data_IF_013090317644
#
_entry.id   IF_013090317644
#
_cell.length_a   1.000
_cell.length_b   1.000
_cell.length_c   1.000
_cell.angle_alpha   90.00
_cell.angle_beta   90.00
_cell.angle_gamma   90.00
#
_symmetry.space_group_name_H-M   'P 1'
#
loop_
_entity.id
_entity.type
_entity.pdbx_description
1 polymer ?
#
# COMPACT_ATOMS: atom_id res chain seq x y z
N UNK A 1 0.39 -44.75 8.97
CA UNK A 1 -0.17 -43.51 10.00
C UNK A 1 0.65 -42.60 10.02
N UNK A 2 2.01 -42.66 10.97
CA UNK A 2 3.13 -41.50 10.70
C UNK A 2 3.84 -40.97 9.88
N UNK A 3 3.54 -42.03 8.53
CA UNK A 3 4.23 -40.84 7.20
C UNK A 3 3.36 -39.94 6.81
N UNK A 4 1.60 -40.58 7.01
CA UNK A 4 0.58 -39.56 6.75
C UNK A 4 0.68 -38.18 7.63
N UNK A 5 0.89 -38.40 8.40
CA UNK A 5 0.66 -37.34 9.55
C UNK A 5 1.82 -36.46 9.26
N UNK A 6 3.52 -37.05 8.76
CA UNK A 6 4.48 -36.03 8.95
C UNK A 6 4.54 -35.20 7.17
N UNK A 7 3.61 -35.70 6.47
CA UNK A 7 3.33 -35.12 4.89
C UNK A 7 2.51 -33.30 5.23
N UNK A 8 1.02 -34.35 6.00
CA UNK A 8 0.22 -33.08 6.17
C UNK A 8 0.93 -31.60 7.12
N UNK A 9 1.54 -32.30 7.79
CA UNK A 9 2.52 -31.29 8.57
C UNK A 9 3.35 -30.46 7.58
N UNK A 10 4.01 -31.25 6.99
CA UNK A 10 5.05 -30.26 6.18
C UNK A 10 4.36 -29.43 4.69
N UNK A 11 3.02 -30.09 4.33
CA UNK A 11 2.26 -29.27 3.75
C UNK A 11 1.42 -27.95 4.58
N UNK A 12 1.66 -27.70 5.69
CA UNK A 12 0.92 -26.80 6.15
C UNK A 12 2.34 -25.53 6.25
N UNK A 13 3.42 -26.13 6.54
CA UNK A 13 4.86 -25.37 6.43
C UNK A 13 4.83 -24.22 5.44
N UNK A 14 4.25 -25.15 4.01
CA UNK A 14 4.75 -24.27 2.77
C UNK A 14 3.71 -23.40 2.42
N UNK A 15 2.66 -23.76 3.52
CA UNK A 15 1.25 -22.83 3.22
C UNK A 15 1.74 -21.27 3.88
N UNK A 16 2.26 -21.69 5.04
CA UNK A 16 2.48 -20.30 5.89
C UNK A 16 3.90 -19.85 5.63
N UNK A 17 4.59 -20.18 4.41
CA UNK A 17 5.87 -19.66 4.28
C UNK A 17 5.37 -18.60 2.93
N UNK A 18 4.40 -19.30 2.26
CA UNK A 18 3.91 -18.43 1.08
C UNK A 18 3.19 -17.19 1.39
N UNK A 19 2.25 -17.38 2.31
CA UNK A 19 1.45 -16.43 3.03
C UNK A 19 2.51 -15.32 3.69
N UNK A 20 3.50 -15.84 4.16
CA UNK A 20 4.43 -14.89 4.34
C UNK A 20 5.32 -14.14 3.56
N UNK A 21 5.77 -14.49 2.36
CA UNK A 21 5.99 -14.12 1.24
C UNK A 21 5.17 -12.97 0.59
N UNK A 22 3.74 -13.41 0.41
CA UNK A 22 2.61 -12.69 -0.20
C UNK A 22 2.60 -10.86 0.72
N UNK A 23 3.29 -11.19 1.41
CA UNK A 23 2.91 -9.94 2.94
C UNK A 23 4.18 -8.43 2.16
N UNK A 24 5.12 -8.98 1.27
CA UNK A 24 6.46 -8.20 1.55
C UNK A 24 5.56 -6.94 0.72
N UNK A 25 4.86 -7.13 -0.16
CA UNK A 25 3.77 -5.90 -0.87
C UNK A 25 2.82 -5.72 -0.75
N UNK A 26 2.35 -5.04 0.73
CA UNK A 26 1.27 -5.00 1.09
C UNK A 26 0.75 -3.07 0.70
N UNK A 27 1.67 -2.70 -0.32
CA UNK A 27 1.47 -1.19 -0.06
C UNK A 27 1.49 -1.05 -1.67
N UNK A 28 0.72 0.21 -2.37
CA UNK A 28 0.53 0.68 -3.82
C UNK A 28 1.56 1.71 -3.40
N UNK A 29 2.27 2.11 -3.78
CA UNK A 29 2.92 3.26 -4.47
C UNK A 29 3.04 3.92 -4.98
N UNK A 30 2.57 5.62 -4.54
CA UNK A 30 1.98 6.16 -5.83
C UNK A 30 3.12 7.12 -5.79
N UNK A 31 3.60 8.07 -7.17
CA UNK A 31 4.70 9.07 -6.65
C UNK A 31 3.79 10.27 -7.38
N UNK A 32 3.54 11.24 -7.06
CA UNK A 32 3.25 12.65 -7.25
C UNK A 32 3.88 13.74 -6.44
N UNK A 33 3.74 15.09 -7.07
CA UNK A 33 4.35 16.17 -6.40
C UNK A 33 3.48 16.51 -4.99
N UNK A 34 1.99 16.12 -5.14
CA UNK A 34 1.00 16.65 -3.56
C UNK A 34 1.60 18.61 -3.52
N UNK A 35 1.69 18.94 -4.52
CA UNK A 35 1.65 20.09 -4.73
C UNK A 35 0.69 21.17 -5.34
N UNK A 36 -0.37 20.85 -5.92
CA UNK A 36 -1.37 21.20 -7.61
C UNK A 36 -2.66 20.91 -7.02
N UNK A 37 -3.36 21.09 -6.30
CA UNK A 37 -4.66 21.62 -5.86
C UNK A 37 -5.39 21.48 -7.04
N UNK A 38 -6.44 21.32 -7.52
CA UNK A 38 -7.27 20.51 -6.75
C UNK A 38 -6.78 19.30 -7.11
N UNK A 39 -5.74 18.70 -7.82
CA UNK A 39 -5.72 17.23 -8.23
C UNK A 39 -4.35 16.48 -7.47
N UNK A 40 -3.64 17.00 -6.42
CA UNK A 40 -3.03 16.85 -5.57
C UNK A 40 -3.02 17.56 -4.68
N UNK A 41 -2.63 17.60 -3.60
CA UNK A 41 -2.09 18.41 -2.18
C UNK A 41 -1.53 17.87 -1.34
N UNK A 42 -0.63 18.90 -0.12
CA UNK A 42 -0.07 17.45 0.93
C UNK A 42 -1.00 18.95 2.25
N UNK A 43 -1.40 18.07 3.12
CA UNK A 43 -2.15 18.42 4.52
C UNK A 43 -1.68 17.58 5.22
N UNK A 44 -2.12 17.73 6.47
CA UNK A 44 -1.41 18.04 8.09
C UNK A 44 -1.65 16.66 8.66
N UNK A 45 -3.48 16.45 8.39
CA UNK A 45 -4.32 15.22 8.76
C UNK A 45 -4.52 14.42 7.78
N UNK A 46 -5.38 13.45 8.44
CA UNK A 46 -5.46 12.15 7.22
C UNK A 46 -7.14 12.47 7.19
N UNK A 47 -7.89 13.93 7.09
CA UNK A 47 -9.38 13.91 6.61
C UNK A 47 -9.61 13.92 5.67
N UNK A 48 -10.80 13.70 5.49
CA UNK A 48 -11.37 13.47 3.94
C UNK A 48 -10.65 12.36 3.18
N UNK A 49 -10.38 11.53 3.90
CA UNK A 49 -9.33 10.05 3.22
C UNK A 49 -8.51 10.39 2.43
N UNK A 50 -7.79 11.44 3.22
CA UNK A 50 -6.23 11.88 3.07
C UNK A 50 -5.46 10.27 2.77
N UNK A 51 -4.66 10.21 2.41
CA UNK A 51 -3.37 9.13 2.24
C UNK A 51 -2.07 9.54 2.62
N UNK A 52 -1.30 8.59 3.70
CA UNK A 52 0.21 9.25 4.41
C UNK A 52 1.24 9.35 3.40
N UNK A 53 1.97 10.33 3.30
CA UNK A 53 3.40 10.49 2.32
C UNK A 53 4.37 9.73 3.37
N UNK A 54 5.08 8.69 2.32
CA UNK A 54 6.18 7.60 2.93
C UNK A 54 7.20 9.10 3.85
N UNK A 55 7.35 8.26 4.82
CA UNK A 55 8.62 9.16 5.58
C UNK A 55 8.58 10.56 6.15
N UNK A 56 6.74 11.07 5.98
CA UNK A 56 6.68 12.30 6.72
C UNK A 56 5.57 11.82 7.60
N UNK A 57 5.26 12.50 8.33
CA UNK A 57 4.23 12.84 9.20
C UNK A 57 2.80 13.48 8.64
N UNK A 58 2.99 13.72 6.89
CA UNK A 58 1.94 14.97 6.40
C UNK A 58 0.63 13.47 5.25
N UNK A 59 -0.17 13.70 5.15
CA UNK A 59 -1.00 13.46 3.98
C UNK A 59 -1.17 14.13 2.84
N UNK A 60 -1.41 13.65 1.76
CA UNK A 60 -1.79 13.65 0.57
C UNK A 60 -3.26 13.66 0.41
N UNK A 61 -3.95 14.52 -0.47
CA UNK A 61 -5.23 14.11 -0.93
C UNK A 61 -5.12 14.70 -2.30
N UNK A 62 -6.66 14.99 -2.64
CA UNK A 62 -7.06 15.53 -4.18
C UNK A 62 -7.84 14.27 -4.98
N UNK A 63 -7.88 15.08 -5.96
CA UNK A 63 -8.37 14.00 -6.75
C UNK A 63 -7.52 12.46 -7.98
N UNK A 64 -6.22 13.21 -7.73
CA UNK A 64 -5.51 12.13 -8.07
C UNK A 64 -5.00 10.65 -6.95
N UNK A 65 -5.19 11.16 -5.80
CA UNK A 65 -5.14 10.44 -4.48
C UNK A 65 -6.38 9.89 -4.29
N UNK A 66 -7.53 10.07 -4.30
CA UNK A 66 -8.65 9.21 -4.79
C UNK A 66 -8.92 7.96 -5.88
N UNK A 67 -7.91 8.44 -6.78
CA UNK A 67 -8.21 7.58 -7.76
C UNK A 67 -7.30 6.58 -7.47
N UNK A 68 -6.21 6.57 -6.66
CA UNK A 68 -5.08 6.01 -6.65
C UNK A 68 -5.97 4.86 -5.59
N UNK A 69 -6.44 5.73 -4.19
CA UNK A 69 -7.12 4.75 -3.40
C UNK A 69 -8.05 3.45 -3.84
N UNK A 70 -8.86 4.06 -5.13
CA UNK A 70 -9.26 3.22 -5.62
C UNK A 70 -8.63 1.93 -6.34
N UNK A 71 -7.87 2.38 -7.10
CA UNK A 71 -6.59 1.23 -7.86
C UNK A 71 -6.16 0.67 -6.87
N UNK A 72 -5.73 0.90 -5.76
CA UNK A 72 -5.12 -0.20 -4.43
C UNK A 72 -6.29 -0.90 -3.84
N UNK A 73 -7.38 -0.44 -3.59
CA UNK A 73 -8.77 -1.48 -3.07
C UNK A 73 -8.74 -2.60 -4.05
N UNK A 74 -8.69 -1.80 -5.34
CA UNK A 74 -8.44 -3.37 -6.41
C UNK A 74 -7.82 -4.20 -6.48
N UNK A 75 -7.06 -3.80 -5.81
CA UNK A 75 -5.44 -4.26 -6.06
C UNK A 75 -5.62 -5.13 -4.65
N UNK A 76 -6.24 -5.08 -3.86
CA UNK A 76 -5.89 -5.56 -2.16
C UNK A 76 -4.86 -4.84 -1.13
N UNK A 77 -4.35 -3.50 -1.82
CA UNK A 77 -3.21 -2.95 -1.26
C UNK A 77 -3.66 -2.03 -0.37
N UNK A 78 -2.95 -1.58 0.33
CA UNK A 78 -2.59 0.05 1.23
C UNK A 78 -2.04 1.22 0.15
N UNK A 79 -2.63 2.17 0.15
CA UNK A 79 -2.14 2.94 -1.04
C UNK A 79 -1.09 3.83 0.23
N UNK A 80 -0.06 4.20 0.30
CA UNK A 80 0.80 5.30 0.40
C UNK A 80 1.70 6.51 -0.86
N UNK A 81 1.65 7.12 -0.50
CA UNK A 81 2.04 8.48 -1.31
C UNK A 81 3.42 8.20 -1.47
N UNK A 82 4.89 8.61 -2.78
CA UNK A 82 5.57 9.08 -2.48
C UNK A 82 5.41 10.12 -3.19
N UNK A 83 6.17 11.46 -2.50
CA UNK A 83 6.66 12.82 -2.81
C UNK A 83 7.48 12.90 -3.84
N UNK A 84 7.34 13.30 -4.40
CA UNK A 84 8.52 13.61 -6.13
C UNK A 84 8.47 14.86 -6.64
N UNK A 85 9.81 15.08 -6.84
CA UNK A 85 9.55 16.75 -7.55
C UNK A 85 9.66 16.48 -9.20
N UNK A 86 8.70 17.80 -9.38
CA UNK A 86 8.40 17.33 -10.87
C UNK A 86 9.70 16.98 -12.05
N UNK A 87 10.69 17.62 -11.61
CA UNK A 87 11.98 17.16 -12.05
C UNK A 87 13.08 16.04 -11.59
N UNK A 88 12.38 15.42 -10.77
CA UNK A 88 12.94 14.64 -10.11
C UNK A 88 12.46 12.38 -10.77
#
# INVERSE_FOLDING_TARGET
MKKFILTLFTALLVCLGTLTVAQADDYLRIGMEAAYAPFNWTQDDDSNGAVKIEGTNQYANGYDVQVAKKIAQEMGKEPLVVKTSWNG
#
